data_IF_475595135214
#
_entry.id   IF_475595135214
#
_cell.length_a   1.000
_cell.length_b   1.000
_cell.length_c   1.000
_cell.angle_alpha   90.00
_cell.angle_beta   90.00
_cell.angle_gamma   90.00
#
_symmetry.space_group_name_H-M   'P 1'
#
loop_
_entity.id
_entity.type
_entity.pdbx_description
1 polymer ?
#
# COMPACT_ATOMS: atom_id res chain seq x y z
N UNK A 1 -9.46 5.67 10.23
CA UNK A 1 -10.59 5.88 9.20
C UNK A 1 -9.89 7.68 8.83
N UNK A 2 -10.35 8.49 10.62
CA UNK A 2 -9.67 9.68 10.46
C UNK A 2 -8.17 10.05 9.63
N UNK A 3 -7.35 9.05 9.70
CA UNK A 3 -6.06 9.06 9.24
C UNK A 3 -6.13 9.15 7.99
N UNK A 4 -6.82 8.58 7.51
CA UNK A 4 -6.47 8.42 5.36
C UNK A 4 -7.46 9.60 5.07
N UNK A 5 -8.69 10.12 5.90
CA UNK A 5 -9.45 11.43 5.77
C UNK A 5 -9.14 12.54 5.37
N UNK A 6 -8.06 12.62 7.02
CA UNK A 6 -6.99 14.00 6.36
C UNK A 6 -5.99 13.91 5.75
N UNK A 7 -5.50 13.06 5.20
CA UNK A 7 -4.51 12.57 4.61
C UNK A 7 -5.36 12.88 2.78
N UNK A 8 -6.57 13.06 2.56
CA UNK A 8 -6.85 13.19 1.37
C UNK A 8 -6.92 14.94 1.40
N UNK A 9 -7.71 15.25 2.62
CA UNK A 9 -7.85 16.22 2.68
C UNK A 9 -6.81 17.52 2.72
N UNK A 10 -5.97 17.26 3.52
CA UNK A 10 -4.57 17.81 2.98
C UNK A 10 -3.72 17.89 1.58
N UNK A 11 -4.63 17.20 0.83
CA UNK A 11 -3.84 17.22 -0.55
C UNK A 11 -5.12 17.42 -1.56
N UNK A 12 -5.62 18.49 -0.96
CA UNK A 12 -7.08 19.61 -1.70
C UNK A 12 -8.54 18.30 -1.42
N UNK A 13 -8.14 17.14 -1.06
CA UNK A 13 -9.52 16.02 -2.11
C UNK A 13 -10.39 16.30 -0.64
N UNK A 14 -11.55 16.30 -0.72
CA UNK A 14 -12.63 16.07 0.46
C UNK A 14 -13.36 15.04 0.00
N UNK A 15 -12.88 13.65 1.00
CA UNK A 15 -13.97 12.78 0.82
C UNK A 15 -15.32 12.99 1.86
N UNK A 16 -16.31 12.72 0.96
CA UNK A 16 -17.64 12.92 1.45
C UNK A 16 -18.38 11.65 1.74
N UNK A 17 -17.95 10.68 0.60
CA UNK A 17 -18.76 9.41 0.64
C UNK A 17 -17.57 7.98 0.49
N UNK A 18 -18.25 6.82 1.06
CA UNK A 18 -17.55 5.64 1.16
C UNK A 18 -18.42 4.62 0.79
N UNK A 19 -17.90 3.74 0.03
CA UNK A 19 -18.46 2.76 -0.52
C UNK A 19 -18.46 1.54 0.58
N UNK A 20 -18.93 0.53 0.99
CA UNK A 20 -18.10 -0.60 1.71
C UNK A 20 -19.63 -1.55 1.79
N UNK A 21 -19.24 -3.07 1.54
CA UNK A 21 -20.12 -3.88 1.87
C UNK A 21 -20.41 -3.73 3.29
N UNK A 22 -21.75 -5.03 2.98
CA UNK A 22 -22.88 -4.88 4.69
C UNK A 22 -22.05 -5.62 5.33
N UNK A 23 -20.63 -6.37 5.30
CA UNK A 23 -20.41 -6.86 6.65
C UNK A 23 -19.76 -5.82 7.56
N UNK A 24 -19.05 -4.91 6.76
CA UNK A 24 -18.01 -3.78 7.63
C UNK A 24 -19.22 -2.52 8.07
N UNK A 25 -20.69 -3.48 8.56
CA UNK A 25 -21.59 -2.15 9.26
C UNK A 25 -21.10 -2.02 10.16
N UNK A 26 -20.82 -3.48 11.58
CA UNK A 26 -20.70 -3.37 12.65
C UNK A 26 -19.48 -2.82 13.04
N UNK A 27 -18.55 -2.46 12.07
CA UNK A 27 -17.33 -2.01 12.42
C UNK A 27 -17.21 -0.32 12.12
N UNK A 28 -18.57 0.46 11.89
CA UNK A 28 -17.96 1.26 10.84
C UNK A 28 -19.22 2.70 11.98
N UNK A 29 -20.43 2.25 12.67
CA UNK A 29 -21.62 2.69 13.34
C UNK A 29 -21.32 4.04 14.40
N UNK A 30 -19.32 3.96 15.04
CA UNK A 30 -18.75 4.79 16.03
C UNK A 30 -17.90 5.95 15.18
N UNK A 31 -17.50 5.53 14.22
CA UNK A 31 -16.07 6.36 13.86
C UNK A 31 -16.61 6.86 12.92
N UNK A 32 -17.63 6.98 11.84
CA UNK A 32 -18.53 7.73 10.84
C UNK A 32 -19.39 8.93 11.21
N UNK A 33 -19.88 8.65 12.31
CA UNK A 33 -20.85 9.85 12.83
C UNK A 33 -19.47 11.33 13.24
N UNK A 34 -18.78 11.23 13.31
CA UNK A 34 -17.39 12.21 14.11
C UNK A 34 -16.97 12.55 12.49
N UNK A 35 -17.42 11.78 11.51
CA UNK A 35 -16.36 12.51 10.08
C UNK A 35 -16.91 13.15 9.31
N UNK A 36 -18.74 13.11 9.81
CA UNK A 36 -19.64 13.92 8.32
C UNK A 36 -19.35 13.15 6.65
N UNK A 37 -19.27 11.80 7.28
CA UNK A 37 -19.15 10.69 6.04
C UNK A 37 -20.12 10.31 5.62
N UNK A 38 -20.83 10.37 4.19
CA UNK A 38 -22.02 9.37 3.98
C UNK A 38 -21.42 8.33 3.66
N UNK A 39 -22.14 6.98 4.33
CA UNK A 39 -21.65 5.39 3.93
C UNK A 39 -22.73 4.77 2.91
N UNK A 40 -22.18 4.49 1.79
CA UNK A 40 -23.11 3.91 0.69
C UNK A 40 -22.72 2.11 0.75
N UNK A 41 -24.10 1.76 1.34
CA UNK A 41 -23.66 0.07 1.65
C UNK A 41 -24.17 -0.40 0.26
N UNK A 42 -23.08 -1.21 -0.35
CA UNK A 42 -23.47 -1.69 -1.48
C UNK A 42 -24.63 -3.08 -1.04
N UNK A 43 -25.67 -3.68 -1.93
CA UNK A 43 -27.03 -4.56 -1.98
C UNK A 43 -26.02 -5.62 -1.41
N UNK A 44 -26.62 -6.39 -0.89
CA UNK A 44 -25.96 -8.06 -1.48
C UNK A 44 -25.32 -8.95 -2.45
N UNK A 45 -26.03 -7.99 -3.55
CA UNK A 45 -26.02 -9.17 -4.82
C UNK A 45 -25.05 -8.13 -5.82
N UNK A 46 -25.27 -6.41 -5.03
CA UNK A 46 -24.07 -5.41 -5.65
C UNK A 46 -22.74 -5.00 -5.18
N UNK A 47 -21.84 -6.21 -6.37
CA UNK A 47 -20.54 -5.85 -5.82
C UNK A 47 -20.25 -4.28 -6.52
N UNK A 48 -19.12 -3.95 -5.54
CA UNK A 48 -18.22 -2.90 -5.71
C UNK A 48 -17.66 -2.95 -7.20
N UNK A 49 -18.00 -2.69 -8.28
CA UNK A 49 -16.68 -3.46 -9.66
C UNK A 49 -15.63 -2.47 -9.71
N UNK A 50 -15.27 -1.50 -9.14
CA UNK A 50 -14.25 -0.69 -9.25
C UNK A 50 -12.88 -1.03 -7.84
N UNK A 51 -13.78 -1.72 -6.39
CA UNK A 51 -12.97 -2.46 -5.42
C UNK A 51 -12.57 -3.60 -6.00
N UNK A 52 -13.61 -4.72 -6.68
CA UNK A 52 -13.31 -6.07 -7.17
C UNK A 52 -12.10 -5.43 -8.46
N UNK A 53 -12.12 -4.57 -9.33
CA UNK A 53 -11.29 -4.72 -10.13
C UNK A 53 -9.92 -3.97 -9.87
N UNK A 54 -9.79 -3.22 -8.73
CA UNK A 54 -8.19 -2.78 -8.06
C UNK A 54 -8.39 -4.20 -7.12
N UNK A 55 -8.96 -4.96 -6.47
CA UNK A 55 -8.36 -6.15 -5.73
C UNK A 55 -7.94 -7.57 -6.46
N UNK A 56 -8.36 -7.44 -8.00
CA UNK A 56 -7.67 -8.43 -9.21
C UNK A 56 -6.10 -7.82 -9.75
N UNK A 57 -6.40 -6.58 -9.90
CA UNK A 57 -5.38 -6.21 -10.14
C UNK A 57 -3.71 -6.16 -9.06
N UNK A 58 -4.60 -6.12 -8.05
CA UNK A 58 -3.51 -6.13 -6.85
C UNK A 58 -3.15 -7.76 -6.04
N UNK A 59 -4.18 -8.46 -6.64
CA UNK A 59 -3.73 -10.09 -6.65
C UNK A 59 -2.65 -10.67 -7.59
N UNK A 60 -2.88 -10.42 -9.02
CA UNK A 60 -2.17 -10.73 -10.38
C UNK A 60 -0.67 -10.26 -10.05
N UNK A 61 -0.62 -8.59 -9.52
CA UNK A 61 0.48 -7.96 -9.37
C UNK A 61 1.17 -8.83 -8.06
N UNK A 62 0.52 -9.22 -7.12
CA UNK A 62 0.89 -10.01 -6.03
C UNK A 62 1.73 -11.23 -6.30
N UNK A 63 0.93 -12.11 -7.01
CA UNK A 63 1.05 -13.09 -8.15
C UNK A 63 2.39 -13.27 -8.93
N UNK A 64 2.43 -12.46 -9.53
CA UNK A 64 3.44 -12.32 -10.70
C UNK A 64 5.19 -11.99 -9.42
N UNK A 65 4.66 -10.85 -8.80
CA UNK A 65 5.99 -10.73 -7.84
C UNK A 65 6.52 -12.20 -6.80
N UNK A 66 5.46 -12.73 -6.15
CA UNK A 66 5.92 -13.78 -5.25
C UNK A 66 6.27 -14.98 -5.94
N UNK A 67 6.30 -15.62 -7.48
CA UNK A 67 6.53 -16.58 -8.64
C UNK A 67 7.91 -16.19 -9.00
N UNK A 68 8.28 -14.40 -8.59
CA UNK A 68 9.88 -14.20 -9.10
C UNK A 68 10.47 -14.11 -7.85
N UNK A 69 10.29 -14.54 -6.90
CA UNK A 69 10.96 -14.51 -5.30
C UNK A 69 12.21 -15.96 -5.43
N UNK A 70 13.05 -15.79 -5.54
CA UNK A 70 13.96 -17.04 -5.28
C UNK A 70 13.26 -18.05 -4.22
N UNK A 71 12.92 -17.61 -3.82
CA UNK A 71 12.79 -18.93 -2.16
C UNK A 71 11.41 -19.70 -2.85
N UNK A 72 11.74 -21.07 -2.19
CA UNK A 72 10.24 -21.70 -2.40
C UNK A 72 9.75 -21.66 -1.13
N UNK A 73 9.55 -21.43 0.00
CA UNK A 73 8.90 -21.41 0.98
C UNK A 73 8.86 -19.65 1.61
N UNK A 74 7.57 -19.10 1.98
CA UNK A 74 8.00 -17.87 2.36
C UNK A 74 7.28 -17.65 3.68
N UNK A 75 8.09 -17.23 4.82
CA UNK A 75 7.33 -16.45 5.76
C UNK A 75 6.05 -15.56 5.74
N UNK A 76 5.31 -15.72 6.32
CA UNK A 76 3.97 -14.86 6.97
C UNK A 76 4.19 -13.47 6.80
N UNK A 77 5.67 -13.16 7.18
CA UNK A 77 5.81 -11.71 7.47
C UNK A 77 6.38 -10.98 6.49
N UNK A 78 6.54 -11.97 4.62
CA UNK A 78 7.43 -12.18 3.82
C UNK A 78 6.39 -11.34 3.19
N UNK A 79 4.91 -12.12 3.22
CA UNK A 79 3.56 -12.48 2.45
C UNK A 79 3.15 -10.85 2.64
N UNK A 80 3.36 -10.64 4.03
CA UNK A 80 2.48 -8.98 4.07
C UNK A 80 3.38 -7.88 3.86
N UNK A 81 4.89 -7.75 4.11
CA UNK A 81 5.33 -6.94 3.50
C UNK A 81 5.46 -6.94 1.95
N UNK A 82 4.99 -8.14 1.21
CA UNK A 82 5.04 -8.53 -0.36
C UNK A 82 3.91 -7.82 -0.83
N UNK A 83 2.63 -8.18 -0.11
CA UNK A 83 0.97 -7.33 -0.33
C UNK A 83 1.28 -5.74 -0.20
N UNK A 84 1.74 -5.16 0.72
CA UNK A 84 2.05 -3.64 1.10
C UNK A 84 3.26 -2.83 -0.25
N UNK A 85 4.16 -3.92 -0.28
CA UNK A 85 4.96 -3.21 -1.57
C UNK A 85 4.36 -3.20 -2.82
N UNK A 86 3.52 -4.50 -3.46
CA UNK A 86 2.47 -4.25 -4.44
C UNK A 86 1.58 -3.03 -4.20
N UNK A 87 1.14 -3.00 -3.28
CA UNK A 87 0.05 -1.82 -2.87
C UNK A 87 0.55 -0.59 -3.22
N UNK A 88 1.90 -0.38 -2.69
CA UNK A 88 3.04 1.18 -2.19
C UNK A 88 3.44 1.09 -3.65
N UNK A 89 3.71 0.43 -4.74
CA UNK A 89 3.84 0.54 -6.08
C UNK A 89 2.79 0.65 -7.30
N UNK A 90 1.53 0.11 -6.88
CA UNK A 90 0.14 0.15 -7.75
C UNK A 90 0.12 2.06 -7.37
N UNK A 91 0.42 2.47 -6.76
CA UNK A 91 0.48 3.74 -6.31
C UNK A 91 1.28 4.98 -6.91
N UNK A 92 2.36 4.36 -7.58
CA UNK A 92 3.45 5.12 -8.39
C UNK A 92 3.45 5.08 -9.87
N UNK A 93 2.44 4.58 -10.18
CA UNK A 93 1.82 4.73 -11.83
C UNK A 93 0.15 5.35 -12.07
N UNK A 94 0.40 6.01 -13.27
CA UNK A 94 -0.98 6.60 -13.53
C UNK A 94 -2.07 5.58 -13.96
N UNK A 95 -2.95 5.99 -13.26
CA UNK A 95 -3.81 5.08 -13.83
C UNK A 95 -4.76 5.77 -14.62
N UNK A 96 -5.23 4.25 -15.86
CA UNK A 96 -5.93 5.16 -17.15
C UNK A 96 -7.25 5.31 -17.38
N UNK A 97 -8.15 5.47 -15.67
CA UNK A 97 -9.32 5.73 -15.91
C UNK A 97 -9.42 6.68 -14.37
N UNK A 98 -8.10 7.05 -13.99
CA UNK A 98 -8.13 7.83 -12.74
C UNK A 98 -7.87 9.68 -12.77
N UNK A 99 -8.07 9.68 -11.79
CA UNK A 99 -8.33 11.73 -11.60
C UNK A 99 -7.55 12.37 -12.38
N UNK A 100 -6.07 11.92 -12.95
CA UNK A 100 -5.43 12.20 -13.53
C UNK A 100 -4.53 10.90 -14.34
N UNK A 101 -4.47 11.47 -15.79
CA UNK A 101 -3.62 10.21 -16.79
C UNK A 101 -2.29 10.52 -16.81
N UNK A 102 -1.66 11.77 -16.37
CA UNK A 102 -0.30 12.04 -16.30
C UNK A 102 0.52 11.85 -14.94
N UNK A 103 -0.59 12.37 -13.62
CA UNK A 103 -0.03 12.45 -12.29
C UNK A 103 -0.48 10.66 -11.79
N UNK A 104 0.19 9.89 -10.54
CA UNK A 104 0.20 9.02 -10.28
C UNK A 104 -0.11 9.48 -8.55
N UNK A 105 -1.43 8.60 -8.39
CA UNK A 105 -1.70 8.75 -7.21
C UNK A 105 -0.90 9.48 -6.10
N UNK A 106 0.43 8.70 -5.96
CA UNK A 106 1.23 8.67 -5.01
C UNK A 106 1.81 10.31 -5.27
N UNK A 107 1.50 10.95 -6.43
CA UNK A 107 2.04 12.59 -6.91
C UNK A 107 1.00 13.18 -6.11
N UNK A 108 -0.72 12.95 -6.56
CA UNK A 108 -1.51 13.71 -6.12
C UNK A 108 -1.81 13.67 -4.65
N UNK A 109 -1.61 12.59 -3.93
CA UNK A 109 -1.29 12.51 -2.41
C UNK A 109 -0.59 13.08 -1.73
N UNK A 110 0.35 13.13 -2.11
CA UNK A 110 2.00 13.17 -1.36
C UNK A 110 2.58 14.83 -1.91
N UNK A 111 1.77 15.40 -2.82
CA UNK A 111 2.22 16.58 -3.87
C UNK A 111 3.66 17.03 -3.87
N UNK A 112 4.41 15.74 -4.39
CA UNK A 112 5.90 15.76 -4.42
C UNK A 112 6.02 14.80 -6.14
N UNK A 113 6.82 14.92 -6.49
CA UNK A 113 7.43 14.38 -7.53
C UNK A 113 7.98 13.21 -6.75
N UNK A 114 8.07 11.69 -7.62
CA UNK A 114 9.00 10.59 -7.09
C UNK A 114 10.22 10.83 -7.66
N UNK A 115 10.61 10.17 -6.40
CA UNK A 115 12.47 10.11 -7.10
C UNK A 115 12.32 8.96 -6.67
N UNK A 116 13.36 8.32 -8.25
CA UNK A 116 14.09 7.24 -8.44
C UNK A 116 14.77 6.25 -7.48
N UNK A 117 15.85 7.20 -6.43
CA UNK A 117 16.37 6.42 -5.38
C UNK A 117 15.60 6.17 -4.13
N UNK A 118 14.28 6.88 -3.60
CA UNK A 118 14.21 6.55 -2.72
C UNK A 118 12.98 5.93 -2.64
N UNK A 119 11.85 6.65 -3.81
CA UNK A 119 10.96 5.47 -4.01
C UNK A 119 10.47 4.22 -4.79
N UNK A 120 11.80 3.72 -5.51
CA UNK A 120 12.20 2.81 -6.24
C UNK A 120 13.28 2.08 -5.65
N UNK A 121 13.95 2.37 -4.72
CA UNK A 121 15.20 1.74 -3.98
C UNK A 121 15.58 0.17 -4.48
N UNK A 122 15.50 -0.29 -3.49
CA UNK A 122 16.42 -1.93 -3.50
C UNK A 122 14.97 -2.50 -3.60
N UNK A 123 15.20 -3.30 -4.76
CA UNK A 123 13.31 -4.22 -4.48
C UNK A 123 13.45 -4.75 -3.50
N UNK A 124 11.77 -5.51 -3.10
CA UNK A 124 11.35 -6.61 -2.04
C UNK A 124 12.23 -7.74 -2.44
N UNK A 125 12.93 -8.30 -1.44
CA UNK A 125 13.32 -9.68 -1.08
C UNK A 125 14.82 -10.15 -1.28
N UNK A 126 15.46 -9.24 -2.13
CA UNK A 126 16.97 -9.08 -2.07
C UNK A 126 18.21 -9.89 -1.12
N UNK A 127 18.99 -10.28 -0.86
CA UNK A 127 19.82 -10.52 -0.06
C UNK A 127 20.58 -9.03 0.20
N UNK A 128 20.96 -8.69 1.49
CA UNK A 128 21.46 -7.31 2.16
C UNK A 128 22.41 -7.30 2.68
N UNK A 129 23.56 -6.71 3.21
CA UNK A 129 24.15 -6.78 4.38
C UNK A 129 23.59 -5.14 4.87
N UNK A 130 23.45 -5.45 5.77
CA UNK A 130 22.20 -4.30 6.76
C UNK A 130 23.71 -4.30 8.10
N UNK A 131 24.08 -2.90 7.81
CA UNK A 131 25.33 -2.32 9.12
C UNK A 131 24.27 -2.22 10.47
N UNK A 132 25.12 -3.12 11.23
CA UNK A 132 24.86 -3.18 12.68
C UNK A 132 25.39 -1.74 13.15
N UNK A 133 24.88 -1.68 14.75
CA UNK A 133 25.71 -0.21 15.44
C UNK A 133 26.95 -0.70 15.61
N UNK A 134 28.10 -0.22 15.34
CA UNK A 134 29.50 -0.33 15.77
C UNK A 134 29.61 -0.48 17.12
N UNK A 135 30.40 -1.11 18.03
CA UNK A 135 30.88 -1.19 18.95
C UNK A 135 32.30 -1.13 18.84
N UNK A 136 33.23 -1.18 19.72
CA UNK A 136 35.28 -1.59 19.80
C UNK A 136 35.06 -3.02 20.13
N UNK A 137 34.50 -3.92 19.37
CA UNK A 137 34.53 -5.28 19.20
C UNK A 137 34.90 -5.49 17.74
N UNK A 138 35.79 -6.66 17.72
CA UNK A 138 36.28 -7.17 16.67
C UNK A 138 34.87 -8.07 16.16
N UNK A 139 33.84 -7.52 16.36
CA UNK A 139 32.46 -8.21 15.55
C UNK A 139 32.10 -7.72 14.47
N UNK A 140 31.66 -8.74 13.54
CA UNK A 140 31.20 -7.98 11.81
C UNK A 140 30.29 -6.93 12.03
N UNK A 141 30.44 -5.94 11.30
CA UNK A 141 30.22 -4.76 11.31
C UNK A 141 28.39 -4.52 10.35
N UNK A 142 28.26 -5.80 9.59
CA UNK A 142 27.38 -6.28 8.91
C UNK A 142 26.42 -7.36 9.26
N UNK A 143 25.64 -7.18 9.09
CA UNK A 143 24.64 -8.80 9.03
C UNK A 143 23.96 -9.05 7.95
N UNK A 144 24.06 -10.21 7.16
CA UNK A 144 22.93 -10.89 6.58
C UNK A 144 21.77 -10.38 6.40
N UNK A 145 21.29 -10.04 5.53
CA UNK A 145 19.29 -9.99 5.53
C UNK A 145 18.66 -9.75 4.55
N UNK A 146 17.43 -10.40 4.47
CA UNK A 146 16.53 -9.99 3.51
C UNK A 146 15.55 -8.53 3.70
N UNK A 147 16.18 -7.73 2.52
CA UNK A 147 15.24 -6.64 2.51
C UNK A 147 13.67 -6.86 2.25
N UNK A 148 13.25 -6.53 2.83
CA UNK A 148 11.11 -6.27 2.79
C UNK A 148 10.85 -5.43 2.55
N UNK A 149 11.13 -4.11 3.04
CA UNK A 149 10.45 -2.86 3.11
C UNK A 149 11.07 -1.34 3.66
N UNK A 150 11.19 -0.10 3.07
CA UNK A 150 11.91 0.79 3.68
C UNK A 150 10.39 1.43 4.52
N UNK A 151 10.25 1.95 5.29
CA UNK A 151 9.34 2.49 5.93
C UNK A 151 9.42 4.39 6.01
#
# INVERSE_FOLDING_TARGET
>A
MSVIANRYNKAGYYVYMVYCDQEFKPLLNDAWEQLELTINYANTEDHVGEAERNNRFLKERFRTKFHYLPYKAIPRIMIRGLAIEVAKQANFFPVKSGVSSILSPCQLIKQRNLEFNKDFGIPFGPYVEAAEKTTNTAKSRTRSSIYLLCF
#
